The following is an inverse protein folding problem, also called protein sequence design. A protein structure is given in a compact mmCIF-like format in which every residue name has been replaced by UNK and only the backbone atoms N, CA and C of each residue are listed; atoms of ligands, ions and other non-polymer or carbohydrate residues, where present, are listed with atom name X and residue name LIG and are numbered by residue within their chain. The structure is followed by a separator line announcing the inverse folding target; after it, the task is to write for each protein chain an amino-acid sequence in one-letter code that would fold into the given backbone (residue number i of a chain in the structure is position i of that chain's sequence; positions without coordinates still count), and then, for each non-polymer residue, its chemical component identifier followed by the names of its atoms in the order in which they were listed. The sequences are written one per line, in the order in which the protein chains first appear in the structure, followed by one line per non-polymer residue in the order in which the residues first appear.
data_IF_208151144846
#
_entry.id   IF_208151144846
#
_cell.length_a   1.000
_cell.length_b   1.000
_cell.length_c   1.000
_cell.angle_alpha   90.00
_cell.angle_beta   90.00
_cell.angle_gamma   90.00
#
_symmetry.space_group_name_H-M   'P 1'
#
loop_
_entity.id
_entity.type
_entity.pdbx_description
1 polymer ?
#
# COMPACT_ATOMS: atom_id res chain seq x y z
N UNK A 1 -63.88 -60.75 24.78
CA UNK A 1 -64.52 -60.30 26.03
C UNK A 1 -63.67 -58.90 26.37
N UNK A 2 -64.31 -57.58 26.94
CA UNK A 2 -63.85 -56.36 27.58
C UNK A 2 -62.27 -55.86 26.54
N UNK A 3 -62.51 -54.84 26.12
CA UNK A 3 -62.84 -53.16 25.89
C UNK A 3 -62.28 -53.09 27.16
N UNK A 4 -61.10 -51.64 27.03
CA UNK A 4 -61.29 -49.99 27.71
C UNK A 4 -60.33 -49.55 26.66
N UNK A 5 -60.78 -48.49 25.91
CA UNK A 5 -60.97 -47.01 25.75
C UNK A 5 -59.37 -46.22 26.78
N UNK A 6 -58.53 -45.31 26.45
CA UNK A 6 -59.14 -44.19 26.24
C UNK A 6 -57.65 -43.57 26.57
N UNK A 7 -56.89 -42.38 25.94
CA UNK A 7 -56.61 -41.45 25.40
C UNK A 7 -55.33 -40.53 24.85
N UNK A 8 -55.56 -39.84 24.14
CA UNK A 8 -55.02 -39.22 23.47
C UNK A 8 -54.77 -37.74 24.52
N UNK A 9 -53.26 -37.44 24.42
CA UNK A 9 -53.14 -35.95 24.60
C UNK A 9 -52.39 -35.22 23.28
N UNK A 10 -52.80 -34.17 23.15
CA UNK A 10 -52.15 -33.33 21.95
C UNK A 10 -50.95 -32.44 22.50
N UNK A 11 -50.65 -32.21 21.53
CA UNK A 11 -49.52 -30.43 21.50
C UNK A 11 -47.95 -31.25 20.98
N UNK A 12 -47.58 -31.37 20.31
CA UNK A 12 -45.97 -30.99 19.59
C UNK A 12 -46.25 -29.98 18.84
N UNK A 13 -45.68 -28.88 19.61
CA UNK A 13 -45.08 -27.47 18.91
C UNK A 13 -44.56 -27.57 17.84
N UNK A 14 -44.45 -27.38 17.04
CA UNK A 14 -43.35 -27.06 15.92
C UNK A 14 -42.38 -26.43 16.14
N UNK A 15 -41.11 -26.63 16.08
CA UNK A 15 -39.79 -26.08 16.14
C UNK A 15 -39.50 -25.72 14.76
N UNK A 16 -39.64 -24.51 14.25
CA UNK A 16 -39.19 -24.51 12.91
C UNK A 16 -37.53 -24.36 13.19
N UNK A 17 -36.84 -24.97 11.78
CA UNK A 17 -35.78 -25.20 11.75
C UNK A 17 -35.04 -23.89 11.33
N UNK A 18 -34.42 -23.34 12.32
CA UNK A 18 -33.12 -22.15 12.17
C UNK A 18 -32.87 -22.09 10.81
N UNK A 19 -33.09 -21.56 9.98
CA UNK A 19 -32.33 -20.72 8.87
C UNK A 19 -30.90 -20.46 8.95
N UNK A 20 -29.88 -21.80 9.00
CA UNK A 20 -28.87 -21.49 9.21
C UNK A 20 -28.34 -20.38 7.35
N UNK A 21 -28.04 -19.22 7.55
CA UNK A 21 -27.24 -18.27 6.35
C UNK A 21 -26.08 -19.29 5.90
N UNK A 22 -26.15 -19.82 5.04
CA UNK A 22 -24.95 -20.42 3.94
C UNK A 22 -23.92 -19.09 4.05
N UNK A 23 -22.83 -19.10 5.08
CA UNK A 23 -21.88 -17.60 4.32
C UNK A 23 -21.44 -18.71 2.79
N UNK A 24 -21.77 -17.81 1.87
CA UNK A 24 -21.26 -18.32 0.67
C UNK A 24 -19.84 -18.35 0.82
N UNK A 25 -18.86 -18.70 1.31
CA UNK A 25 -16.93 -18.29 1.14
C UNK A 25 -17.20 -18.26 -0.46
N UNK A 26 -16.94 -17.14 -0.50
CA UNK A 26 -16.24 -16.44 -2.18
C UNK A 26 -14.56 -16.18 -1.73
N UNK A 27 -14.26 -17.30 -2.68
CA UNK A 27 -12.98 -17.95 -2.73
C UNK A 27 -11.70 -16.56 -2.40
N UNK A 28 -10.96 -16.31 -1.79
CA UNK A 28 -10.17 -15.43 -1.54
C UNK A 28 -9.15 -15.29 -2.84
N UNK A 29 -8.96 -14.22 -3.46
CA UNK A 29 -8.61 -13.85 -4.89
C UNK A 29 -6.93 -14.46 -4.13
N UNK A 30 -6.54 -15.15 -5.24
CA UNK A 30 -4.93 -16.10 -5.14
C UNK A 30 -4.02 -14.58 -5.11
N UNK A 31 -4.24 -13.95 -5.86
CA UNK A 31 -3.84 -12.73 -6.08
C UNK A 31 -4.22 -11.03 -5.99
N UNK A 32 -3.23 -9.78 -5.69
CA UNK A 32 -3.95 -8.79 -5.10
C UNK A 32 -5.05 -8.23 -6.57
N UNK A 33 -6.45 -7.97 -6.20
CA UNK A 33 -7.18 -7.27 -7.29
C UNK A 33 -6.97 -6.06 -7.88
N UNK A 34 -6.70 -5.83 -9.52
CA UNK A 34 -6.81 -4.49 -9.67
C UNK A 34 -7.86 -3.76 -9.95
N UNK A 35 -8.31 -2.59 -9.89
CA UNK A 35 -9.38 -2.48 -10.22
C UNK A 35 -9.45 -1.11 -10.91
N UNK A 36 -10.09 -0.40 -12.49
CA UNK A 36 -9.49 0.26 -13.31
C UNK A 36 -10.36 1.58 -12.73
N UNK A 37 -10.43 2.14 -12.60
CA UNK A 37 -11.32 3.76 -13.12
C UNK A 37 -10.92 4.77 -13.91
N UNK A 38 -12.42 5.46 -14.24
CA UNK A 38 -11.97 5.84 -15.72
C UNK A 38 -11.84 7.48 -15.12
N UNK A 39 -11.22 8.06 -14.86
CA UNK A 39 -11.19 9.67 -14.70
C UNK A 39 -9.60 9.94 -15.58
N UNK A 40 -10.11 11.50 -15.95
CA UNK A 40 -8.71 12.35 -16.58
C UNK A 40 -8.87 13.42 -15.68
N UNK A 41 -9.09 13.86 -14.98
CA UNK A 41 -9.06 14.85 -13.83
C UNK A 41 -8.01 14.43 -12.57
N UNK A 42 -7.55 15.06 -11.70
CA UNK A 42 -7.04 15.27 -10.55
C UNK A 42 -7.77 15.39 -9.29
N UNK A 43 -9.07 16.24 -9.78
CA UNK A 43 -10.28 16.70 -9.11
C UNK A 43 -11.42 16.07 -9.52
N UNK A 44 -11.69 14.73 -10.12
CA UNK A 44 -12.75 14.28 -10.46
C UNK A 44 -14.12 14.66 -9.57
N UNK A 45 -15.36 14.53 -10.51
CA UNK A 45 -16.42 14.54 -9.48
C UNK A 45 -16.88 12.67 -9.66
N UNK A 46 -16.51 12.09 -8.43
CA UNK A 46 -17.04 10.94 -8.01
C UNK A 46 -18.38 10.62 -7.42
N UNK A 47 -19.21 9.90 -8.65
CA UNK A 47 -21.06 9.40 -7.26
C UNK A 47 -20.73 8.96 -6.35
N UNK A 48 -21.36 9.64 -5.21
CA UNK A 48 -21.23 9.09 -3.54
C UNK A 48 -21.18 7.49 -3.60
N UNK A 49 -21.80 6.89 -4.36
CA UNK A 49 -21.93 5.30 -4.21
C UNK A 49 -20.34 4.86 -4.84
N UNK A 50 -19.65 5.69 -5.77
CA UNK A 50 -18.40 4.84 -6.26
C UNK A 50 -17.27 4.95 -5.38
N UNK A 51 -17.33 6.32 -4.29
CA UNK A 51 -16.45 6.69 -3.69
C UNK A 51 -16.64 5.42 -2.46
N UNK A 52 -17.64 5.00 -1.99
CA UNK A 52 -17.41 3.57 -0.73
C UNK A 52 -17.08 2.87 -1.27
N UNK A 53 -17.60 2.26 -2.95
CA UNK A 53 -16.87 1.05 -3.78
C UNK A 53 -15.26 1.45 -3.67
N UNK A 54 -14.78 2.05 -4.33
CA UNK A 54 -13.27 2.48 -4.22
C UNK A 54 -12.39 1.65 -3.17
N UNK A 55 -12.81 2.71 -1.92
CA UNK A 55 -12.54 3.09 -0.41
C UNK A 55 -12.29 1.27 -0.07
N UNK A 56 -13.99 0.61 0.06
CA UNK A 56 -13.73 -1.06 0.52
C UNK A 56 -12.49 -1.69 -0.90
N UNK A 57 -12.41 -1.69 -2.12
CA UNK A 57 -11.60 -2.34 -2.79
C UNK A 57 -10.19 -2.08 -2.20
N UNK A 58 -9.67 -0.86 -2.01
CA UNK A 58 -8.38 -0.17 -1.48
C UNK A 58 -7.95 -0.55 -0.19
N UNK A 59 -8.96 -0.73 0.67
CA UNK A 59 -8.59 -1.19 2.18
C UNK A 59 -8.82 -2.74 1.71
N UNK A 60 -9.44 -3.42 1.19
CA UNK A 60 -9.41 -5.14 0.72
C UNK A 60 -7.94 -5.41 -0.25
N UNK A 61 -7.01 -4.16 -0.29
CA UNK A 61 -5.85 -4.38 -0.72
C UNK A 61 -5.58 -4.49 -2.38
N UNK A 62 -6.55 -4.20 -2.97
CA UNK A 62 -6.52 -3.45 -4.94
C UNK A 62 -5.70 -2.35 -4.65
N UNK A 63 -5.01 -2.56 -6.06
CA UNK A 63 -4.74 -1.74 -6.91
C UNK A 63 -5.69 -0.98 -7.83
N UNK A 64 -5.58 0.24 -6.89
CA UNK A 64 -6.73 1.34 -8.15
C UNK A 64 -5.85 1.67 -9.26
N UNK A 65 -6.35 1.56 -10.68
CA UNK A 65 -5.48 2.24 -11.90
C UNK A 65 -6.44 3.36 -12.37
N UNK A 66 -5.52 4.19 -13.12
CA UNK A 66 -6.53 5.52 -13.72
C UNK A 66 -5.69 5.87 -14.96
N UNK A 67 -5.48 4.74 -16.04
CA UNK A 67 -4.98 4.66 -16.82
C UNK A 67 -4.89 6.22 -17.92
N UNK A 68 -5.89 6.77 -17.67
CA UNK A 68 -6.08 8.09 -18.30
C UNK A 68 -5.95 9.40 -17.46
N UNK A 69 -5.26 8.85 -16.37
CA UNK A 69 -4.83 10.04 -15.54
C UNK A 69 -3.40 10.28 -15.40
N UNK A 70 -2.44 11.42 -16.69
CA UNK A 70 -1.84 11.70 -16.78
C UNK A 70 -1.11 13.00 -15.78
N UNK A 71 0.08 13.15 -15.08
CA UNK A 71 0.72 14.25 -14.60
C UNK A 71 0.88 14.93 -15.84
N UNK A 72 0.75 16.05 -16.26
CA UNK A 72 0.93 17.22 -17.12
C UNK A 72 1.93 17.99 -17.05
N UNK A 73 2.71 17.88 -17.88
CA UNK A 73 4.31 18.88 -17.32
C UNK A 73 3.67 20.23 -18.06
N UNK A 74 4.54 20.91 -17.44
CA UNK A 74 4.50 22.77 -17.75
C UNK A 74 5.73 22.70 -18.92
N UNK A 75 5.61 23.78 -19.55
CA UNK A 75 6.56 23.68 -21.11
C UNK A 75 7.54 23.35 -20.63
N UNK A 76 8.98 23.87 -19.39
CA UNK A 76 9.64 23.46 -19.24
C UNK A 76 10.59 22.48 -18.21
N UNK A 77 9.22 22.00 -18.19
CA UNK A 77 9.76 21.25 -16.73
C UNK A 77 9.98 19.45 -18.04
N UNK A 78 9.94 18.98 -18.87
CA UNK A 78 9.98 18.07 -19.79
C UNK A 78 11.50 17.74 -19.77
N UNK A 79 12.48 18.55 -19.51
CA UNK A 79 14.00 18.46 -19.20
C UNK A 79 14.12 17.78 -17.88
N UNK A 80 13.84 17.92 -16.65
CA UNK A 80 13.80 16.93 -15.96
C UNK A 80 13.26 15.59 -15.71
N UNK A 81 12.92 15.47 -17.00
CA UNK A 81 12.64 13.81 -17.15
C UNK A 81 14.48 12.99 -18.16
N UNK A 82 15.36 13.38 -17.23
CA UNK A 82 16.48 13.17 -17.53
C UNK A 82 17.55 12.81 -16.02
N UNK A 83 18.06 11.58 -16.18
CA UNK A 83 18.90 11.19 -15.45
C UNK A 83 19.95 12.14 -14.67
N UNK A 84 20.26 12.68 -15.72
CA UNK A 84 21.40 14.25 -15.03
C UNK A 84 20.80 15.17 -13.70
N UNK A 85 19.71 14.58 -13.13
CA UNK A 85 19.25 15.97 -12.55
C UNK A 85 19.26 14.76 -11.11
N UNK A 86 19.62 13.67 -10.90
CA UNK A 86 19.78 13.13 -9.91
C UNK A 86 21.30 13.05 -9.31
N UNK A 87 22.11 13.45 -7.96
CA UNK A 87 22.92 13.15 -7.54
C UNK A 87 23.64 11.59 -7.16
N UNK A 88 22.99 10.87 -7.93
CA UNK A 88 23.57 9.31 -8.27
C UNK A 88 23.57 8.39 -6.96
N UNK A 89 23.47 9.35 -5.76
CA UNK A 89 23.91 8.36 -4.25
C UNK A 89 22.41 8.31 -3.71
N UNK A 90 21.41 8.99 -3.77
CA UNK A 90 19.91 8.70 -3.30
C UNK A 90 19.84 7.83 -4.41
N UNK A 91 18.49 7.38 -3.76
CA UNK A 91 17.83 6.41 -4.21
C UNK A 91 16.53 6.79 -5.46
N UNK A 92 16.22 8.17 -4.91
CA UNK A 92 15.17 9.23 -5.39
C UNK A 92 15.72 10.23 -5.37
N UNK A 93 14.98 11.39 -6.09
CA UNK A 93 14.98 12.68 -5.81
C UNK A 93 13.68 12.85 -4.90
N UNK A 94 13.72 13.46 -3.74
CA UNK A 94 12.54 13.36 -2.47
C UNK A 94 12.35 15.11 -2.22
N UNK A 95 11.16 15.47 -2.22
CA UNK A 95 11.07 16.64 -1.64
C UNK A 95 9.79 16.65 -0.55
N UNK A 96 10.43 17.18 0.63
CA UNK A 96 9.16 17.21 1.53
C UNK A 96 8.18 18.50 2.04
N UNK A 97 8.19 19.40 0.91
CA UNK A 97 7.25 20.40 1.23
C UNK A 97 8.44 21.73 1.13
N UNK A 98 9.40 21.62 1.73
CA UNK A 98 10.39 22.69 2.07
C UNK A 98 11.72 22.54 1.15
N UNK A 99 11.97 21.32 1.04
CA UNK A 99 13.74 21.24 0.56
C UNK A 99 13.54 19.97 -0.58
N UNK A 100 14.35 19.91 -1.22
CA UNK A 100 14.58 18.45 -2.11
C UNK A 100 16.26 17.95 -2.20
N UNK A 101 16.18 17.04 -1.91
CA UNK A 101 17.56 15.99 -1.38
C UNK A 101 16.99 14.93 -2.64
N UNK A 102 18.84 14.20 -3.25
CA UNK A 102 18.66 13.35 -4.04
C UNK A 102 18.98 14.51 -5.44
N UNK A 103 19.07 15.41 -6.00
CA UNK A 103 18.97 16.19 -6.78
C UNK A 103 20.58 16.93 -6.63
N UNK A 104 20.60 16.87 -8.20
CA UNK A 104 22.42 18.01 -8.19
C UNK A 104 21.92 18.97 -9.89
N UNK A 105 22.51 20.16 -9.78
CA UNK A 105 22.26 20.76 -10.87
C UNK A 105 21.67 22.67 -9.92
N UNK A 106 21.87 23.61 -11.14
CA UNK A 106 21.70 25.12 -10.35
C UNK A 106 20.50 25.43 -9.51
N UNK A 107 20.89 26.39 -8.89
CA UNK A 107 19.60 26.43 -7.40
C UNK A 107 18.55 26.85 -8.25
N UNK A 108 18.47 27.54 -9.26
CA UNK A 108 17.35 27.77 -10.30
C UNK A 108 16.32 26.57 -10.66
N UNK A 109 17.13 25.54 -11.01
CA UNK A 109 16.74 24.46 -11.87
C UNK A 109 16.20 23.46 -10.53
N UNK A 110 16.93 23.32 -9.41
CA UNK A 110 16.75 22.77 -8.39
C UNK A 110 15.27 23.29 -7.49
N UNK A 111 14.76 24.29 -7.90
CA UNK A 111 14.17 25.23 -7.62
C UNK A 111 12.53 24.85 -8.02
N UNK A 112 13.07 24.95 -9.30
CA UNK A 112 11.66 24.92 -10.31
C UNK A 112 11.24 23.17 -10.69
N UNK A 113 12.46 21.77 -9.90
CA UNK A 113 12.30 20.94 -10.02
C UNK A 113 11.41 20.57 -8.65
N UNK A 114 11.95 21.14 -7.59
CA UNK A 114 10.71 21.31 -6.72
C UNK A 114 9.42 21.40 -6.87
N UNK A 115 9.21 23.17 -7.74
CA UNK A 115 7.95 22.82 -7.84
C UNK A 115 7.00 21.91 -8.68
N UNK A 116 7.57 21.83 -9.56
CA UNK A 116 7.26 20.38 -10.20
C UNK A 116 6.67 18.70 -9.53
N UNK A 117 7.73 18.50 -8.65
CA UNK A 117 7.54 17.40 -7.98
C UNK A 117 5.96 18.13 -6.48
N UNK A 118 6.12 19.27 -6.18
CA UNK A 118 5.07 19.65 -5.64
C UNK A 118 3.79 19.72 -5.86
N UNK A 119 3.65 20.61 -7.18
CA UNK A 119 2.52 20.31 -8.04
C UNK A 119 1.97 18.93 -8.23
N UNK A 120 3.15 17.85 -8.23
CA UNK A 120 1.92 16.12 -8.36
C UNK A 120 1.63 16.40 -7.15
N UNK A 121 2.31 16.35 -5.81
CA UNK A 121 2.00 16.18 -4.63
C UNK A 121 0.61 16.93 -4.31
N UNK A 122 0.36 18.01 -4.68
CA UNK A 122 -0.70 18.97 -4.64
C UNK A 122 -1.74 17.89 -5.29
N UNK A 123 -1.71 17.45 -6.84
CA UNK A 123 -2.72 16.71 -7.75
C UNK A 123 -3.02 15.34 -6.75
N UNK A 124 -2.31 15.19 -6.74
CA UNK A 124 -2.11 13.41 -5.96
C UNK A 124 -2.69 13.65 -4.44
N UNK A 125 -2.74 14.44 -3.62
CA UNK A 125 -3.32 14.98 -2.38
C UNK A 125 -5.01 15.41 -2.83
N UNK A 126 -5.29 16.06 -3.57
CA UNK A 126 -6.88 16.53 -3.94
C UNK A 126 -7.20 14.82 -4.51
N UNK A 127 -6.60 14.52 -5.51
CA UNK A 127 -7.04 12.96 -6.28
C UNK A 127 -7.72 12.07 -5.26
N UNK A 128 -6.84 11.66 -3.81
CA UNK A 128 -7.24 11.13 -2.65
C UNK A 128 -8.37 11.51 -1.90
N UNK A 129 -8.54 12.67 -1.85
CA UNK A 129 -9.86 13.44 -1.17
C UNK A 129 -10.84 13.36 -2.25
N UNK A 130 -11.13 13.76 -3.53
CA UNK A 130 -11.57 13.18 -4.18
C UNK A 130 -12.27 12.10 -4.39
N UNK A 131 -11.76 11.25 -4.53
CA UNK A 131 -12.16 9.35 -4.76
C UNK A 131 -12.19 8.81 -3.55
N UNK A 132 -11.60 9.57 -2.32
CA UNK A 132 -11.79 8.94 -0.53
C UNK A 132 -12.36 9.76 0.02
N UNK A 133 -13.52 10.25 0.21
CA UNK A 133 -13.63 12.11 1.14
C UNK A 133 -13.38 12.21 2.45
N UNK A 134 -13.89 10.44 3.48
CA UNK A 134 -13.80 10.54 4.38
C UNK A 134 -12.49 10.35 4.96
N UNK A 135 -11.40 10.41 3.77
CA UNK A 135 -9.94 10.17 4.39
C UNK A 135 -9.23 11.68 4.43
N UNK A 136 -10.02 12.53 4.14
CA UNK A 136 -9.13 13.92 3.75
C UNK A 136 -9.14 14.85 4.68
N UNK A 137 -9.51 14.94 5.66
CA UNK A 137 -9.07 15.41 6.57
C UNK A 137 -8.15 14.59 8.17
N UNK A 138 -7.66 13.24 7.51
CA UNK A 138 -6.63 12.55 7.86
C UNK A 138 -5.67 12.52 6.92
N UNK A 139 -4.97 12.94 5.97
CA UNK A 139 -4.12 12.90 5.21
C UNK A 139 -2.94 13.67 5.67
N UNK A 140 -2.23 12.91 6.36
CA UNK A 140 -0.56 13.41 6.51
C UNK A 140 0.37 13.19 5.28
N UNK A 141 0.83 14.28 4.71
CA UNK A 141 1.19 14.06 3.48
C UNK A 141 2.96 13.45 3.91
N UNK A 142 3.32 12.81 3.73
CA UNK A 142 4.63 12.41 3.56
C UNK A 142 5.48 13.00 2.58
N UNK A 143 6.86 12.47 2.15
CA UNK A 143 7.62 12.64 1.22
C UNK A 143 7.15 12.12 -0.15
N UNK A 144 7.00 13.24 -1.09
CA UNK A 144 6.95 13.25 -2.43
C UNK A 144 7.98 12.68 -3.39
N UNK A 145 8.66 11.42 -4.50
CA UNK A 145 9.40 11.04 -4.63
C UNK A 145 9.47 11.27 -6.07
N UNK A 146 11.41 11.75 -7.17
CA UNK A 146 10.70 11.51 -8.30
C UNK A 146 11.87 10.25 -8.58
N UNK A 147 11.46 9.43 -9.16
CA UNK A 147 12.45 8.27 -9.82
C UNK A 147 13.15 8.42 -11.05
N UNK A 148 14.35 9.36 -11.41
CA UNK A 148 14.41 9.69 -13.03
C UNK A 148 14.93 8.28 -13.43
N UNK A 149 15.58 6.96 -12.58
CA UNK A 149 16.27 6.04 -12.61
C UNK A 149 15.92 4.95 -12.72
N UNK A 150 15.83 3.67 -14.00
CA UNK A 150 15.06 2.33 -14.05
C UNK A 150 15.09 1.71 -12.81
N UNK A 151 14.10 0.67 -12.27
CA UNK A 151 13.76 -0.21 -11.46
C UNK A 151 14.77 -0.52 -10.90
N UNK A 152 15.20 -1.33 -12.37
CA UNK A 152 16.37 -2.84 -12.28
C UNK A 152 16.97 -2.36 -12.70
N UNK A 153 18.40 -2.82 -12.43
CA UNK A 153 19.96 -3.03 -13.16
C UNK A 153 20.64 -1.59 -12.24
N UNK A 154 20.46 -1.86 -10.68
CA UNK A 154 21.07 -0.90 -9.42
C UNK A 154 21.82 -1.92 -9.01
N UNK A 155 22.96 -1.96 -8.85
CA UNK A 155 23.18 -2.61 -7.54
C UNK A 155 23.36 -2.04 -5.77
N UNK A 156 22.03 -2.76 -5.85
CA UNK A 156 21.67 -2.56 -4.30
C UNK A 156 21.75 -3.54 -3.54
N UNK A 157 21.96 -3.71 -1.92
CA UNK A 157 21.26 -4.97 -1.34
C UNK A 157 19.94 -5.03 -1.22
N UNK A 158 19.76 -6.88 -1.40
CA UNK A 158 19.07 -7.05 -0.95
C UNK A 158 17.30 -6.41 -0.65
N UNK A 159 18.05 -5.82 0.75
CA UNK A 159 16.75 -4.81 1.36
C UNK A 159 15.88 -3.63 0.93
N UNK A 160 17.10 -3.03 -0.21
CA UNK A 160 16.81 -1.55 -0.61
C UNK A 160 16.63 -2.04 -2.72
N UNK A 161 16.43 -3.84 -2.53
CA UNK A 161 16.37 -4.21 -4.02
C UNK A 161 14.62 -4.00 -4.15
N UNK A 162 14.07 -2.88 -4.93
CA UNK A 162 12.60 -3.00 -4.97
C UNK A 162 12.10 -3.93 -6.42
N UNK A 163 12.66 -4.42 -6.90
CA UNK A 163 12.76 -5.79 -8.16
C UNK A 163 12.32 -7.14 -6.88
N UNK A 164 12.25 -6.75 -6.05
CA UNK A 164 12.01 -8.42 -4.91
C UNK A 164 10.29 -8.19 -4.44
N UNK A 165 9.69 -8.99 -4.55
CA UNK A 165 8.25 -8.53 -3.93
C UNK A 165 8.21 -8.67 -2.11
N UNK A 166 7.52 -7.49 -2.17
CA UNK A 166 7.20 -6.71 -0.39
C UNK A 166 6.45 -5.97 -0.18
N UNK A 167 6.16 -6.07 0.78
CA UNK A 167 5.03 -4.87 1.45
C UNK A 167 6.18 -3.76 1.99
N UNK A 168 5.73 -2.19 1.96
CA UNK A 168 6.67 -1.58 2.42
C UNK A 168 6.13 -1.46 4.11
N UNK A 169 7.89 -1.10 4.63
CA UNK A 169 7.59 -1.44 6.09
C UNK A 169 8.98 0.04 6.20
N UNK A 170 9.30 0.95 7.48
CA UNK A 170 10.42 1.47 7.32
C UNK A 170 11.04 1.38 8.47
N UNK A 171 12.39 1.04 8.59
CA UNK A 171 13.21 0.55 9.69
C UNK A 171 13.51 1.71 10.33
N UNK A 172 13.64 2.63 9.98
CA UNK A 172 13.85 3.94 11.23
C UNK A 172 12.66 5.08 11.59
N UNK A 173 11.78 4.65 11.25
CA UNK A 173 10.29 5.35 11.70
C UNK A 173 9.14 4.52 11.64
N UNK A 174 8.47 4.24 12.89
CA UNK A 174 7.78 3.35 13.20
C UNK A 174 6.47 3.62 13.15
N UNK A 175 5.70 3.22 12.67
CA UNK A 175 4.15 3.33 11.71
C UNK A 175 3.40 3.19 12.75
N UNK A 176 3.68 2.74 13.74
CA UNK A 176 2.10 2.25 14.78
C UNK A 176 0.77 2.26 14.33
N UNK A 177 0.73 1.00 13.30
CA UNK A 177 -0.51 1.03 12.76
C UNK A 177 -1.10 1.93 11.69
N UNK A 178 -0.48 2.67 11.07
CA UNK A 178 -0.71 4.20 10.26
C UNK A 178 -0.46 3.26 9.04
N UNK A 179 -1.05 3.73 7.61
CA UNK A 179 -1.20 3.63 6.67
C UNK A 179 -0.29 3.91 5.95
N UNK A 180 0.56 3.04 4.80
CA UNK A 180 1.02 4.06 3.99
C UNK A 180 0.41 4.11 2.52
N UNK A 181 -0.36 4.78 2.30
CA UNK A 181 -1.19 4.90 0.73
C UNK A 181 -0.27 6.21 -0.11
N UNK A 182 0.06 5.34 -1.17
CA UNK A 182 0.69 6.07 -2.10
C UNK A 182 0.07 6.26 -3.76
N UNK A 183 0.29 7.31 -3.96
CA UNK A 183 -0.54 7.64 -5.43
C UNK A 183 1.41 7.68 -6.27
N UNK A 184 1.25 7.01 -7.53
CA UNK A 184 2.42 6.83 -8.18
C UNK A 184 1.60 7.07 -9.86
N UNK A 185 2.67 7.67 -10.41
CA UNK A 185 2.09 8.34 -12.11
C UNK A 185 3.54 7.75 -12.78
N UNK A 186 3.49 6.78 -13.61
CA UNK A 186 4.37 6.84 -14.79
C UNK A 186 4.34 7.99 -16.30
N UNK A 187 5.55 8.83 -15.44
CA UNK A 187 5.62 9.68 -16.71
C UNK A 187 6.94 9.89 -17.48
N UNK A 188 6.75 8.73 -18.19
CA UNK A 188 7.83 8.32 -18.90
C UNK A 188 7.49 8.99 -20.21
N UNK A 189 8.78 9.38 -20.89
CA UNK A 189 8.60 10.03 -22.15
C UNK A 189 8.45 9.09 -23.54
N UNK A 190 8.91 7.98 -23.11
CA UNK A 190 9.86 6.93 -24.23
C UNK A 190 8.59 6.16 -24.51
N UNK A 191 7.39 6.12 -24.07
CA UNK A 191 6.53 5.25 -24.24
C UNK A 191 7.01 3.84 -23.53
N UNK A 192 7.94 3.19 -22.03
CA UNK A 192 8.17 2.34 -21.77
C UNK A 192 7.02 2.26 -20.38
N UNK A 193 6.24 1.09 -20.59
CA UNK A 193 5.68 0.41 -19.31
C UNK A 193 6.62 0.98 -17.90
N UNK A 194 5.56 1.19 -16.51
CA UNK A 194 5.93 1.13 -15.39
C UNK A 194 5.34 -0.20 -15.27
N UNK A 195 6.38 -1.65 -15.26
CA UNK A 195 5.97 -3.06 -14.97
C UNK A 195 6.25 -3.44 -13.40
N UNK A 196 5.28 -3.47 -12.87
CA UNK A 196 5.10 -4.09 -11.37
C UNK A 196 4.66 -6.21 -11.64
N UNK A 197 5.06 -6.11 -10.57
CA UNK A 197 4.69 -7.80 -10.28
C UNK A 197 3.71 -7.44 -9.04
N UNK A 198 2.55 -7.57 -8.64
CA UNK A 198 1.61 -7.76 -7.38
C UNK A 198 1.54 -9.28 -7.05
N UNK A 199 1.60 -9.26 -6.05
CA UNK A 199 1.37 -10.63 -5.19
C UNK A 199 0.12 -11.65 -4.48
N UNK A 200 0.48 -12.67 -3.44
CA UNK A 200 -0.81 -12.91 -2.96
C UNK A 200 -1.10 -11.80 -1.64
N UNK A 201 -2.53 -11.64 -1.68
CA UNK A 201 -2.89 -10.61 -0.40
C UNK A 201 -2.46 -11.13 1.02
N UNK A 202 -2.02 -9.60 1.20
CA UNK A 202 -1.52 -9.74 2.93
C UNK A 202 -1.49 -10.69 4.09
N UNK A 203 -2.60 -10.83 4.05
CA UNK A 203 -2.89 -11.89 5.02
C UNK A 203 -2.90 -12.98 4.36
N UNK A 204 -2.65 -13.74 3.01
CA UNK A 204 -2.17 -15.45 3.00
C UNK A 204 -0.33 -14.87 2.91
N UNK A 205 -0.05 -14.19 2.81
CA UNK A 205 1.35 -13.95 3.01
C UNK A 205 2.18 -13.36 4.36
N UNK A 206 1.36 -13.01 5.18
CA UNK A 206 1.09 -13.18 6.71
C UNK A 206 1.63 -14.63 7.36
N UNK A 207 0.34 -14.76 7.02
CA UNK A 207 0.13 -16.21 7.27
C UNK A 207 1.83 -17.43 6.98
N UNK A 208 1.63 -17.25 5.87
CA UNK A 208 3.35 -17.88 5.54
C UNK A 208 4.21 -17.38 6.06
N UNK A 209 4.60 -16.15 6.16
CA UNK A 209 5.80 -16.03 6.63
C UNK A 209 6.12 -15.59 7.97
N UNK A 210 5.07 -15.21 8.98
CA UNK A 210 4.75 -14.91 10.43
C UNK A 210 5.86 -15.85 11.07
N UNK A 211 5.60 -17.59 10.76
CA UNK A 211 6.07 -18.28 11.59
C UNK A 211 7.82 -18.46 11.77
N UNK A 212 8.15 -17.60 10.10
CA UNK A 212 9.90 -17.28 10.05
C UNK A 212 10.30 -16.34 10.37
N UNK A 213 9.49 -15.65 11.08
CA UNK A 213 10.23 -14.32 12.22
C UNK A 213 10.77 -14.45 13.37
N UNK A 214 11.59 -14.06 13.69
CA UNK A 214 12.00 -14.38 14.96
C UNK A 214 11.02 -13.26 15.93
N UNK A 215 11.19 -13.38 17.00
CA UNK A 215 10.30 -12.46 18.10
C UNK A 215 11.17 -11.53 18.81
N UNK A 216 10.61 -10.74 19.04
CA UNK A 216 11.05 -8.88 19.29
C UNK A 216 11.55 -9.13 20.72
N UNK A 217 13.05 -8.55 20.71
CA UNK A 217 13.65 -8.65 22.10
C UNK A 217 13.28 -7.94 23.14
N UNK A 218 13.18 -8.60 24.38
CA UNK A 218 12.53 -7.62 25.30
C UNK A 218 13.79 -6.36 25.14
N UNK A 219 13.73 -4.76 25.10
CA UNK A 219 14.38 -4.13 25.37
C UNK A 219 14.72 -3.50 24.57
N UNK A 220 14.48 -4.21 23.54
CA UNK A 220 15.54 -3.97 21.68
C UNK A 220 14.92 -2.62 21.45
N UNK A 221 13.38 -2.50 21.53
CA UNK A 221 12.85 -1.50 20.88
C UNK A 221 13.39 0.08 21.88
N UNK A 222 13.47 -0.25 23.31
CA UNK A 222 14.11 1.42 23.94
C UNK A 222 15.46 1.38 23.74
N UNK A 223 16.10 0.43 22.95
CA UNK A 223 17.82 0.50 23.15
C UNK A 223 17.67 1.53 21.33
N UNK A 224 17.02 0.65 20.41
CA UNK A 224 17.36 1.54 18.83
C UNK A 224 17.05 2.72 19.39
N UNK A 225 15.74 3.19 20.01
CA UNK A 225 15.36 4.62 20.38
C UNK A 225 16.18 5.29 20.65
N UNK A 226 17.04 4.80 22.14
CA UNK A 226 17.80 5.59 22.94
C UNK A 226 19.16 6.44 21.68
N UNK A 227 19.54 4.77 21.13
CA UNK A 227 20.63 5.31 20.24
C UNK A 227 19.98 6.00 19.22
N UNK A 228 18.95 6.60 18.71
CA UNK A 228 18.13 7.33 17.42
C UNK A 228 18.91 6.12 16.51
N UNK A 229 18.97 5.09 16.36
CA UNK A 229 19.11 4.33 14.94
C UNK A 229 17.13 3.83 14.83
N UNK A 230 16.35 4.30 15.58
CA UNK A 230 14.66 4.60 15.32
C UNK A 230 14.28 6.12 16.02
N UNK A 231 13.25 6.73 14.82
CA UNK A 231 12.76 8.19 15.42
C UNK A 231 11.51 7.49 16.27
N UNK A 232 11.92 6.77 17.38
CA UNK A 232 10.61 6.34 18.41
C UNK A 232 10.96 4.99 18.54
N UNK A 233 10.31 4.42 19.37
CA UNK A 233 9.79 3.23 20.04
C UNK A 233 9.14 2.49 18.98
N UNK A 234 9.51 1.47 18.31
CA UNK A 234 9.04 0.25 17.81
C UNK A 234 7.70 -0.33 18.57
N UNK A 235 6.97 -0.48 18.12
CA UNK A 235 5.87 -1.19 18.37
C UNK A 235 6.12 -2.77 17.86
N UNK A 236 5.22 -4.12 18.94
CA UNK A 236 5.35 -5.24 17.78
C UNK A 236 4.61 -5.24 16.24
N UNK A 237 3.83 -4.62 16.52
CA UNK A 237 3.64 -4.67 14.98
C UNK A 237 4.52 -3.97 13.84
N UNK A 238 4.86 -2.78 14.08
CA UNK A 238 6.36 -2.33 12.99
C UNK A 238 7.72 -3.31 13.06
N UNK A 239 7.83 -3.97 14.47
CA UNK A 239 8.53 -5.21 14.42
C UNK A 239 8.19 -6.36 13.36
N UNK A 240 6.72 -7.12 13.10
CA UNK A 240 6.52 -7.55 12.68
C UNK A 240 6.40 -7.32 10.83
N UNK A 241 6.07 -5.74 11.12
CA UNK A 241 6.09 -5.24 9.56
C UNK A 241 7.31 -5.02 8.82
N UNK A 242 8.50 -5.22 9.63
CA UNK A 242 10.13 -4.92 8.81
C UNK A 242 10.65 -6.62 8.71
N UNK A 243 9.37 -7.52 9.78
CA UNK A 243 10.54 -8.76 9.83
C UNK A 243 9.88 -9.38 8.28
N UNK A 244 8.20 -8.85 7.87
CA UNK A 244 7.12 -9.43 7.38
C UNK A 244 8.37 -8.84 5.94
N UNK A 245 8.70 -7.85 5.63
CA UNK A 245 9.27 -7.30 4.69
C UNK A 245 10.48 -8.10 4.55
N UNK A 246 11.37 -8.28 5.38
CA UNK A 246 12.54 -8.59 5.46
C UNK A 246 13.15 -10.42 4.52
N UNK A 247 12.19 -10.77 5.31
CA UNK A 247 11.70 -12.20 5.27
C UNK A 247 11.27 -12.24 3.82
N UNK A 248 9.95 -11.88 3.21
CA UNK A 248 9.83 -11.58 1.85
C UNK A 248 10.90 -11.23 1.12
N UNK A 249 11.87 -10.56 0.87
CA UNK A 249 12.77 -9.87 0.24
C UNK A 249 13.65 -10.84 -0.13
N UNK A 250 14.09 -11.48 1.23
CA UNK A 250 15.58 -12.54 1.57
C UNK A 250 14.82 -13.97 0.87
N UNK A 251 13.71 -14.32 0.91
CA UNK A 251 13.42 -15.54 0.46
C UNK A 251 13.33 -16.09 -0.79
N UNK A 252 14.20 -16.72 -1.51
CA UNK A 252 14.10 -16.67 -2.91
C UNK A 252 13.56 -17.31 -3.49
N UNK A 253 13.07 -18.50 -2.54
CA UNK A 253 12.27 -19.44 -3.32
C UNK A 253 10.67 -18.96 -2.76
N UNK A 254 10.22 -18.18 -1.77
CA UNK A 254 9.34 -17.29 -1.69
C UNK A 254 9.03 -16.26 -3.42
N UNK A 255 10.42 -15.56 -3.28
CA UNK A 255 9.94 -14.33 -4.50
C UNK A 255 9.64 -15.55 -6.17
N UNK A 256 10.00 -16.89 -5.86
CA UNK A 256 9.76 -17.39 -7.61
C UNK A 256 8.40 -18.32 -7.06
N UNK A 257 7.75 -18.19 -5.89
CA UNK A 257 6.95 -19.61 -6.06
C UNK A 257 5.65 -18.60 -5.25
N UNK A 258 5.73 -17.97 -4.98
CA UNK A 258 4.53 -16.94 -4.64
C UNK A 258 3.38 -16.61 -5.66
N UNK A 259 2.19 -16.86 -5.01
CA UNK A 259 1.04 -16.27 -6.84
C UNK A 259 1.32 -14.89 -6.59
N UNK A 260 1.43 -14.66 -8.00
CA UNK A 260 2.29 -13.34 -8.48
C UNK A 260 1.89 -13.17 -10.21
N UNK A 261 1.08 -11.68 -10.25
CA UNK A 261 1.16 -11.69 -11.66
C UNK A 261 1.99 -10.18 -12.26
N UNK A 262 2.01 -10.02 -13.40
CA UNK A 262 2.73 -8.67 -14.05
C UNK A 262 1.37 -8.26 -14.12
N UNK A 263 1.87 -6.47 -13.68
CA UNK A 263 0.81 -5.49 -14.20
C UNK A 263 1.79 -4.34 -14.92
N UNK A 264 1.33 -4.21 -15.58
CA UNK A 264 2.03 -3.03 -16.75
C UNK A 264 1.20 -1.53 -16.64
N UNK A 265 1.46 -0.46 -16.17
CA UNK A 265 1.07 0.78 -16.43
C UNK A 265 2.01 1.44 -17.37
N UNK A 266 0.85 1.95 -18.15
CA UNK A 266 1.65 2.49 -19.61
C UNK A 266 1.77 3.95 -19.26
N UNK A 267 2.75 4.98 -19.91
CA UNK A 267 2.91 6.22 -19.63
C UNK A 267 1.88 7.06 -19.63
N UNK A 268 1.61 7.85 -18.69
CA UNK A 268 0.75 8.60 -18.18
C UNK A 268 -0.06 7.94 -17.29
N UNK A 269 -0.01 7.01 -17.32
CA UNK A 269 -0.99 5.82 -16.30
C UNK A 269 -0.80 6.28 -14.51
N UNK A 270 -1.96 6.94 -14.20
CA UNK A 270 -1.89 6.70 -12.65
C UNK A 270 -2.27 5.70 -11.77
N UNK A 271 -1.72 5.45 -10.73
CA UNK A 271 -2.51 3.91 -9.53
C UNK A 271 -1.77 4.50 -8.49
N UNK A 272 -3.03 4.00 -7.47
CA UNK A 272 -3.36 3.98 -6.21
C UNK A 272 -3.07 2.86 -5.41
N UNK A 273 -2.00 2.39 -4.21
CA UNK A 273 -2.51 1.49 -3.28
C UNK A 273 -1.60 1.82 -2.11
N UNK A 274 -2.66 0.76 -0.89
CA UNK A 274 -1.68 0.71 0.08
C UNK A 274 -0.86 0.04 0.47
N UNK A 275 0.74 0.83 -0.11
CA UNK A 275 1.79 -0.21 0.01
C UNK A 275 2.26 -1.10 1.06
N UNK A 276 1.71 -0.97 2.18
CA UNK A 276 2.00 -1.49 3.55
C UNK A 276 0.89 -2.46 3.36
N UNK A 277 0.27 -2.91 2.96
CA UNK A 277 -0.36 -4.56 2.39
C UNK A 277 -0.56 -4.59 1.05
N UNK A 278 -0.31 -3.94 -0.19
CA UNK A 278 0.02 -4.60 -1.37
C UNK A 278 1.44 -5.30 -1.26
N UNK A 279 1.72 -6.54 -1.68
CA UNK A 279 2.44 -7.11 -2.13
C UNK A 279 2.93 -7.09 -3.59
N UNK A 280 4.36 -6.18 -3.46
CA UNK A 280 4.43 -5.54 -4.99
C UNK A 280 6.21 -5.98 -4.89
N UNK A 281 6.36 -5.27 -6.47
CA UNK A 281 7.97 -5.90 -6.80
C UNK A 281 7.77 -4.56 -7.83
N UNK A 282 8.76 -3.44 -8.00
CA UNK A 282 8.78 -2.75 -9.25
C UNK A 282 9.92 -3.59 -10.58
N UNK A 283 9.78 -4.07 -11.38
CA UNK A 283 10.24 -5.33 -12.30
C UNK A 283 11.42 -4.12 -12.89
N UNK A 284 10.62 -3.23 -13.56
CA UNK A 284 11.28 -2.50 -14.88
C UNK A 284 10.55 -1.18 -14.83
N UNK A 285 11.12 -0.41 -15.74
CA UNK A 285 10.35 1.08 -16.08
C UNK A 285 11.48 2.50 -15.05
N UNK A 286 10.81 3.41 -15.80
CA UNK A 286 11.86 4.28 -15.68
C UNK A 286 11.30 6.02 -15.38
N UNK A 287 11.18 6.79 -14.99
CA UNK A 287 10.74 8.43 -14.91
C UNK A 287 9.26 7.99 -14.14
N UNK A 288 9.25 8.08 -12.98
CA UNK A 288 8.11 7.98 -12.03
C UNK A 288 7.86 8.69 -11.19
N UNK A 289 7.03 9.26 -10.82
CA UNK A 289 5.98 10.98 -9.22
C UNK A 289 5.74 9.44 -8.58
N UNK A 290 6.23 9.59 -7.49
CA UNK A 290 5.41 9.12 -6.02
C UNK A 290 5.20 10.00 -4.72
N UNK A 291 3.84 10.15 -4.75
CA UNK A 291 3.45 10.89 -3.31
C UNK A 291 2.75 9.70 -2.10
N UNK A 292 3.26 9.74 -1.25
CA UNK A 292 3.02 8.94 -0.11
C UNK A 292 2.42 9.95 0.78
N UNK A 293 1.23 9.43 1.47
CA UNK A 293 0.17 9.78 2.26
C UNK A 293 0.38 8.59 3.61
N UNK A 294 0.13 9.73 4.93
CA UNK A 294 -0.20 8.69 5.91
C UNK A 294 -1.51 9.12 6.41
N UNK A 295 -2.02 7.82 6.83
CA UNK A 295 -3.52 7.77 7.38
C UNK A 295 -3.88 6.99 8.65
N UNK A 296 -4.30 7.30 10.04
CA UNK A 296 -4.41 6.29 10.93
C UNK A 296 -5.50 5.28 10.52
N UNK A 297 -5.74 4.18 11.13
CA UNK A 297 -6.68 3.37 10.93
C UNK A 297 -8.02 3.56 11.19
N UNK A 298 -8.36 4.30 12.03
CA UNK A 298 -9.65 4.87 12.55
C UNK A 298 -10.10 5.91 11.16
N UNK A 299 -9.50 6.38 10.36
CA UNK A 299 -9.59 6.70 9.00
C UNK A 299 -10.53 6.38 8.15
N UNK A 300 -10.18 4.55 8.36
CA UNK A 300 -10.72 3.66 7.07
C UNK A 300 -12.25 3.48 7.04
N UNK A 301 -12.74 3.19 6.06
CA UNK A 301 -13.87 2.59 5.75
C UNK A 301 -14.49 1.53 6.75
N UNK A 302 -13.22 0.46 6.25
CA UNK A 302 -13.22 -1.01 7.21
C UNK A 302 -11.66 -1.02 7.91
N UNK A 303 -11.58 -0.31 9.35
CA UNK A 303 -10.51 -0.96 9.69
C UNK A 303 -9.91 -2.07 10.09
N UNK A 304 -11.08 -3.13 10.25
CA UNK A 304 -10.34 -4.64 10.05
C UNK A 304 -9.86 -5.29 8.96
N UNK A 305 -9.66 -4.34 8.15
CA UNK A 305 -9.19 -4.39 6.72
C UNK A 305 -7.79 -4.19 6.63
N UNK A 306 -7.07 -3.43 7.80
CA UNK A 306 -6.03 -2.66 7.66
C UNK A 306 -4.58 -4.29 8.54
N UNK A 307 -3.44 -4.26 7.95
CA UNK A 307 -2.13 -5.33 8.30
C UNK A 307 -2.23 -4.79 10.03
N UNK A 308 -2.60 -3.80 10.26
CA UNK A 308 -2.86 -3.98 12.07
C UNK A 308 -3.83 -5.00 12.19
N UNK A 309 -4.91 -4.80 12.07
CA UNK A 309 -6.03 -5.21 12.24
C UNK A 309 -5.89 -7.38 11.78
N UNK A 310 -5.39 -7.20 11.10
CA UNK A 310 -4.98 -8.63 10.38
C UNK A 310 -4.06 -9.23 11.36
N UNK A 311 -2.91 -8.22 11.33
CA UNK A 311 -1.51 -8.99 12.25
C UNK A 311 -2.18 -9.47 14.09
N UNK A 312 -2.94 -8.41 14.39
CA UNK A 312 -3.79 -8.81 15.89
C UNK A 312 -4.69 -9.80 15.79
N UNK A 313 -5.44 -10.24 15.21
CA UNK A 313 -6.34 -11.51 14.73
C UNK A 313 -5.51 -12.97 14.79
N UNK A 314 -4.59 -12.36 13.57
CA UNK A 314 -3.72 -13.77 13.59
C UNK A 314 -2.68 -13.96 14.73
N UNK A 315 -2.38 -13.19 15.91
CA UNK A 315 -1.65 -12.97 16.74
C UNK A 315 -1.98 -13.06 18.38
N UNK A 316 -3.95 -13.04 18.26
CA UNK A 316 -4.27 -13.31 19.23
C UNK A 316 -4.43 -12.10 19.96
N UNK A 317 -3.89 -10.69 20.13
CA UNK A 317 -3.50 -9.80 20.82
C UNK A 317 -3.10 -8.96 20.18
N UNK A 318 -3.25 -7.39 20.86
CA UNK A 318 -3.02 -6.27 20.69
C UNK A 318 -1.16 -5.72 20.04
N UNK A 319 -0.98 -5.36 19.06
CA UNK A 319 0.29 -5.36 18.96
C UNK A 319 0.87 -3.65 18.75
N UNK A 320 0.05 -2.54 19.02
CA UNK A 320 0.35 -1.59 19.42
C UNK A 320 -0.45 -1.36 20.90
N UNK A 321 0.81 -0.17 21.73
CA UNK A 321 0.15 0.18 22.90
C UNK A 321 -0.37 1.20 22.90
N UNK A 322 -1.64 1.10 23.58
CA UNK A 322 -2.93 2.18 23.80
C UNK A 322 -1.78 3.51 24.24
#
# INVERSE_FOLDING_TARGET
MRACRGCVPDGCVGASPLSVCAVVDTPTPTVTPIVTIDVEDWRPAIPPADTGRYARELEAGAVLVLPRLAFRFEPDEARFLNVRWSDGKAKNISFDGASIRGATGPEQDLAALARMIGRFAADATALIAALLPRYAPWLARARTSYRPHGAAGRALSWRKDDTRLHVDAFPSRPMRGQRILRVFCNVNPFGQDRVWRVGEPFEAMARRLLPKLRPMIPGEAACLSALHVTRGRRSEYDHMMLGLHDCAKSDLDYQKSSPQREVRFAPGTTWICYSDQVMHAAAAGQYMLEQTVQLPPDALYEPRSSPLAILERISGRPLVEA
#
